data_IF_606686050460
#
_entry.id   IF_606686050460
#
_cell.length_a   1.000
_cell.length_b   1.000
_cell.length_c   1.000
_cell.angle_alpha   90.00
_cell.angle_beta   90.00
_cell.angle_gamma   90.00
#
_symmetry.space_group_name_H-M   'P 1'
#
loop_
_entity.id
_entity.type
_entity.pdbx_description
1 polymer ?
#
# COMPACT_ATOMS: atom_id res chain seq x y z
N UNK A 1 -12.36 7.73 -33.14
CA UNK A 1 -13.97 8.49 -32.85
C UNK A 1 -14.89 9.33 -34.36
N UNK A 2 -14.31 9.92 -35.19
CA UNK A 2 -14.88 10.41 -36.11
C UNK A 2 -15.62 9.33 -37.31
N UNK A 3 -14.87 8.69 -37.45
CA UNK A 3 -15.14 7.14 -38.41
C UNK A 3 -15.73 6.31 -38.09
N UNK A 4 -15.49 6.19 -36.84
CA UNK A 4 -16.72 5.55 -36.06
C UNK A 4 -18.26 5.40 -35.66
N UNK A 5 -18.26 6.94 -35.63
CA UNK A 5 -19.29 7.58 -35.28
C UNK A 5 -20.39 7.55 -36.85
N UNK A 6 -19.66 7.65 -37.67
CA UNK A 6 -20.27 7.82 -39.68
C UNK A 6 -20.00 6.38 -39.69
N UNK A 7 -19.71 5.16 -39.21
CA UNK A 7 -20.34 3.70 -39.42
C UNK A 7 -21.54 2.89 -38.57
N UNK A 8 -22.09 3.67 -37.94
CA UNK A 8 -23.49 3.35 -37.23
C UNK A 8 -24.90 3.40 -37.98
N UNK A 9 -25.69 2.29 -38.25
CA UNK A 9 -26.90 2.64 -38.77
C UNK A 9 -28.33 2.43 -38.21
N UNK A 10 -28.81 2.97 -38.03
CA UNK A 10 -29.16 4.63 -38.84
C UNK A 10 -27.90 5.35 -37.93
N UNK A 11 -27.53 6.51 -39.20
CA UNK A 11 -26.95 7.73 -38.35
C UNK A 11 -27.51 8.33 -37.16
N UNK A 12 -26.54 8.45 -36.61
CA UNK A 12 -26.91 9.33 -35.23
C UNK A 12 -27.67 11.09 -35.49
N UNK A 13 -28.75 11.31 -34.59
CA UNK A 13 -29.11 12.79 -34.75
C UNK A 13 -27.49 13.07 -34.27
N UNK A 14 -27.81 14.80 -34.66
CA UNK A 14 -26.21 15.72 -34.57
C UNK A 14 -26.12 15.28 -32.82
N UNK A 15 -26.90 15.93 -31.99
CA UNK A 15 -26.97 16.12 -30.89
C UNK A 15 -26.50 14.72 -29.76
N UNK A 16 -27.13 13.18 -30.43
CA UNK A 16 -26.84 12.09 -30.31
C UNK A 16 -25.11 11.90 -30.63
N UNK A 17 -24.50 12.57 -31.43
CA UNK A 17 -23.12 12.26 -31.90
C UNK A 17 -22.43 12.96 -31.11
N UNK A 18 -22.69 14.18 -31.14
CA UNK A 18 -21.97 15.40 -30.06
C UNK A 18 -22.07 14.57 -28.72
N UNK A 19 -22.57 13.58 -27.92
CA UNK A 19 -22.82 12.88 -26.87
C UNK A 19 -21.95 11.71 -27.19
N UNK A 20 -22.22 10.91 -27.96
CA UNK A 20 -20.97 9.53 -28.13
C UNK A 20 -19.51 10.31 -28.79
N UNK A 21 -19.59 11.17 -29.33
CA UNK A 21 -18.21 11.46 -29.13
C UNK A 21 -17.70 11.85 -27.90
N UNK A 22 -18.14 12.36 -27.47
CA UNK A 22 -17.60 13.31 -25.57
C UNK A 22 -17.19 11.74 -25.14
N UNK A 23 -17.80 11.13 -24.71
CA UNK A 23 -17.94 9.61 -24.01
C UNK A 23 -16.53 8.96 -24.82
N UNK A 24 -16.64 8.49 -26.06
CA UNK A 24 -15.28 8.18 -26.61
C UNK A 24 -14.18 8.71 -26.53
N UNK A 25 -14.57 9.87 -26.32
CA UNK A 25 -12.79 10.59 -26.10
C UNK A 25 -12.75 11.04 -24.56
N UNK A 26 -13.61 10.29 -24.04
CA UNK A 26 -13.42 10.09 -22.15
C UNK A 26 -12.68 9.17 -22.14
N UNK A 27 -13.06 8.32 -22.79
CA UNK A 27 -12.68 6.47 -22.85
C UNK A 27 -11.15 6.61 -23.38
N UNK A 28 -11.06 7.51 -24.58
CA UNK A 28 -9.63 7.17 -25.26
C UNK A 28 -8.92 8.35 -24.18
N UNK A 29 -8.71 9.08 -23.61
CA UNK A 29 -7.93 10.16 -22.65
C UNK A 29 -7.81 9.33 -21.75
N UNK A 30 -9.05 8.40 -20.66
CA UNK A 30 -8.46 7.60 -19.73
C UNK A 30 -7.72 6.40 -20.50
N UNK A 31 -7.86 5.86 -21.63
CA UNK A 31 -7.14 4.03 -21.77
C UNK A 31 -6.61 4.74 -22.49
N UNK A 32 -5.53 5.77 -23.53
CA UNK A 32 -4.78 5.71 -23.65
C UNK A 32 -3.41 7.20 -23.27
N UNK A 33 -4.38 7.31 -22.06
CA UNK A 33 -3.56 8.45 -21.60
C UNK A 33 -3.62 8.54 -19.94
N UNK A 34 -4.29 8.67 -19.37
CA UNK A 34 -4.53 8.73 -17.82
C UNK A 34 -3.84 6.59 -17.26
N UNK A 35 -4.61 5.55 -17.95
CA UNK A 35 -4.18 4.47 -17.38
C UNK A 35 -2.53 4.23 -17.60
N UNK A 36 -1.24 4.86 -18.19
CA UNK A 36 -0.19 4.81 -18.44
C UNK A 36 0.28 5.97 -17.24
N UNK A 37 -0.65 6.80 -16.41
CA UNK A 37 0.07 7.28 -15.56
C UNK A 37 -0.72 7.08 -14.19
N UNK A 38 -1.37 6.23 -13.97
CA UNK A 38 -1.77 5.51 -12.93
C UNK A 38 -1.08 4.26 -12.52
N UNK A 39 -0.73 4.85 -11.13
CA UNK A 39 0.05 3.29 -10.43
C UNK A 39 -0.87 2.41 -10.40
N UNK A 40 -0.19 1.22 -11.08
CA UNK A 40 -0.35 -0.23 -10.88
C UNK A 40 -1.42 -0.97 -10.07
N UNK A 41 -0.45 -0.20 -8.83
CA UNK A 41 -0.12 -0.34 -7.39
C UNK A 41 -0.48 0.90 -6.04
N UNK A 42 -1.11 0.74 -5.59
CA UNK A 42 -1.42 1.53 -4.41
C UNK A 42 -1.95 1.39 -2.52
N UNK A 43 -0.82 1.37 -1.65
CA UNK A 43 -1.29 1.32 -0.10
C UNK A 43 -2.96 1.52 -0.40
N UNK A 44 -3.51 0.37 0.02
CA UNK A 44 -5.06 0.03 0.82
C UNK A 44 -5.13 -0.35 2.39
N UNK A 45 -6.49 0.73 2.43
CA UNK A 45 -6.73 0.24 3.68
C UNK A 45 -8.03 0.08 3.64
N UNK A 46 -8.60 -1.17 4.40
CA UNK A 46 -9.79 -1.29 4.58
C UNK A 46 -10.30 -0.21 5.68
N UNK A 47 -11.22 0.75 5.50
CA UNK A 47 -11.61 1.28 6.58
C UNK A 47 -12.99 1.04 6.98
N UNK A 48 -13.40 1.50 8.31
CA UNK A 48 -14.74 1.70 9.08
C UNK A 48 -14.42 3.16 9.46
N UNK A 49 -15.77 3.79 9.37
CA UNK A 49 -15.88 5.71 9.89
C UNK A 49 -17.36 5.76 9.83
N UNK A 50 -17.68 6.40 10.69
CA UNK A 50 -18.89 7.18 11.61
C UNK A 50 -18.71 8.85 11.32
N UNK A 51 -19.55 9.14 11.32
CA UNK A 51 -19.77 10.89 11.20
C UNK A 51 -19.95 11.19 11.84
N UNK A 52 -20.04 11.73 13.49
CA UNK A 52 -21.01 12.36 14.12
C UNK A 52 -21.15 13.33 14.67
N UNK A 53 -22.43 14.01 15.13
CA UNK A 53 -23.08 15.24 15.15
C UNK A 53 -21.99 16.56 16.23
N UNK A 54 -21.38 15.55 16.89
CA UNK A 54 -20.67 16.46 18.08
C UNK A 54 -19.63 15.15 18.86
N UNK A 55 -18.47 16.40 19.30
CA UNK A 55 -17.46 15.45 20.15
C UNK A 55 -17.93 14.58 21.17
N UNK A 56 -19.48 15.44 22.18
CA UNK A 56 -19.54 14.24 23.01
C UNK A 56 -20.26 13.20 22.34
N UNK A 57 -21.11 13.10 21.50
CA UNK A 57 -21.72 12.29 20.98
C UNK A 57 -20.69 10.93 20.17
N UNK A 58 -19.63 11.26 19.69
CA UNK A 58 -18.45 10.95 19.28
C UNK A 58 -17.63 10.01 20.45
N UNK A 59 -17.68 10.55 21.25
CA UNK A 59 -16.84 9.88 23.14
C UNK A 59 -18.16 9.34 23.73
N UNK A 60 -18.84 9.52 23.73
CA UNK A 60 -19.95 8.15 24.03
C UNK A 60 -19.43 7.28 23.61
N UNK A 61 -20.30 7.21 22.10
CA UNK A 61 -19.95 5.71 20.74
C UNK A 61 -18.75 5.17 20.83
N UNK A 62 -17.43 6.08 20.83
CA UNK A 62 -16.53 5.79 21.57
C UNK A 62 -16.25 4.15 22.59
N UNK A 63 -16.62 5.32 23.79
CA UNK A 63 -16.70 4.12 25.07
C UNK A 63 -17.59 3.24 25.07
N UNK A 64 -18.81 3.13 23.95
CA UNK A 64 -19.94 1.60 23.93
C UNK A 64 -19.01 0.87 22.43
N UNK A 65 -18.59 1.33 21.78
CA UNK A 65 -17.54 0.46 21.12
C UNK A 65 -16.50 0.08 22.25
N UNK A 66 -15.40 0.32 22.83
CA UNK A 66 -14.47 0.27 23.32
C UNK A 66 -14.66 -0.70 24.53
N UNK A 67 -15.55 0.00 25.80
CA UNK A 67 -15.86 -0.72 27.15
C UNK A 67 -17.05 -1.61 27.00
N UNK A 68 -18.21 -1.35 26.55
CA UNK A 68 -19.38 -2.03 26.13
C UNK A 68 -19.24 -3.61 24.88
N UNK A 69 -18.23 -2.83 24.34
CA UNK A 69 -18.32 -4.17 22.83
C UNK A 69 -19.24 -4.09 21.96
N UNK A 70 -20.18 -3.09 22.27
CA UNK A 70 -21.74 -2.87 20.96
C UNK A 70 -20.37 -3.13 19.08
N UNK A 71 -21.50 -3.53 18.36
CA UNK A 71 -20.97 -3.34 17.00
C UNK A 71 -21.17 -2.19 16.51
N UNK A 72 -19.90 -2.31 15.58
CA UNK A 72 -19.69 -0.87 14.91
C UNK A 72 -20.19 -0.57 13.95
N UNK A 73 -21.19 -1.61 12.82
CA UNK A 73 -22.35 -1.70 12.00
C UNK A 73 -23.72 -0.84 12.72
N UNK A 74 -23.76 -1.48 13.84
CA UNK A 74 -25.08 -0.90 14.24
C UNK A 74 -25.12 0.23 14.46
N UNK A 75 -24.00 0.63 15.34
CA UNK A 75 -23.99 2.21 16.31
C UNK A 75 -24.37 3.33 14.82
N UNK A 76 -23.24 2.69 13.39
CA UNK A 76 -22.98 3.60 12.15
C UNK A 76 -24.70 3.51 11.55
N UNK A 77 -24.99 2.69 11.53
CA UNK A 77 -26.26 2.94 10.59
C UNK A 77 -27.35 3.66 11.75
N UNK A 78 -27.41 3.29 13.00
CA UNK A 78 -28.57 4.12 13.92
C UNK A 78 -27.92 5.79 13.55
N UNK A 79 -26.41 6.15 13.71
CA UNK A 79 -26.14 7.86 14.44
C UNK A 79 -24.89 8.22 13.24
N UNK A 80 -24.58 7.24 12.08
CA UNK A 80 -23.58 7.94 11.75
C UNK A 80 -24.31 9.30 10.50
N UNK A 81 -23.78 10.24 10.62
CA UNK A 81 -24.45 11.35 9.50
C UNK A 81 -24.11 11.23 8.22
N UNK A 82 -22.93 10.74 7.51
CA UNK A 82 -22.41 10.28 6.38
C UNK A 82 -23.15 8.98 5.97
N UNK A 83 -23.68 9.48 4.46
CA UNK A 83 -24.47 8.22 4.12
C UNK A 83 -24.10 7.83 2.14
N UNK A 84 -22.46 8.41 1.91
CA UNK A 84 -22.09 8.46 0.40
C UNK A 84 -22.37 6.80 0.04
N UNK A 85 -21.93 5.96 1.55
CA UNK A 85 -21.82 4.46 0.98
C UNK A 85 -22.99 3.92 1.57
N UNK A 86 -23.52 2.84 0.34
CA UNK A 86 -24.91 2.57 -0.40
C UNK A 86 -25.32 1.26 1.12
N UNK A 87 -24.54 1.18 2.10
CA UNK A 87 -24.74 0.27 3.12
C UNK A 87 -25.27 0.73 4.51
N UNK A 88 -25.02 1.63 4.82
CA UNK A 88 -25.46 2.52 6.15
C UNK A 88 -24.40 1.73 7.25
N UNK A 89 -24.00 1.49 7.08
CA UNK A 89 -22.76 0.33 7.74
C UNK A 89 -21.52 1.00 8.27
N UNK A 90 -21.32 1.80 7.80
CA UNK A 90 -19.67 3.10 7.60
C UNK A 90 -18.57 2.06 7.43
N UNK A 91 -18.94 1.26 6.53
CA UNK A 91 -17.90 0.19 6.27
C UNK A 91 -17.40 1.12 5.28
N UNK A 92 -16.17 1.57 4.45
CA UNK A 92 -16.16 2.57 3.38
C UNK A 92 -14.70 1.23 2.65
N UNK A 93 -15.04 0.43 2.99
CA UNK A 93 -14.28 -0.80 2.08
C UNK A 93 -12.53 -0.58 1.73
N UNK A 94 -12.34 -1.11 1.14
CA UNK A 94 -10.77 -0.72 0.39
C UNK A 94 -10.51 0.30 -0.11
N UNK A 95 -9.53 1.21 0.42
CA UNK A 95 -9.31 2.56 -0.41
C UNK A 95 -7.85 2.95 -0.43
N UNK A 96 -7.31 3.38 -2.02
CA UNK A 96 -5.99 4.11 -1.74
C UNK A 96 -6.04 5.08 -1.12
N UNK A 97 -4.83 5.44 -0.35
CA UNK A 97 -5.09 6.96 0.20
C UNK A 97 -5.10 7.80 -0.50
N UNK A 98 -5.70 9.18 -0.53
CA UNK A 98 -6.40 10.51 -1.31
C UNK A 98 -7.29 9.90 -2.28
N UNK A 99 -8.00 8.33 -1.99
CA UNK A 99 -9.73 8.68 -2.40
C UNK A 99 -10.46 8.86 -2.00
N UNK A 100 -10.46 8.62 -0.55
CA UNK A 100 -11.50 9.38 0.23
C UNK A 100 -11.52 10.95 0.56
N UNK A 101 -10.63 11.65 0.32
CA UNK A 101 -10.23 13.36 0.42
C UNK A 101 -11.03 13.83 -1.01
N UNK A 102 -10.93 12.95 -2.09
CA UNK A 102 -11.85 13.17 -3.62
C UNK A 102 -13.16 12.91 -3.08
N UNK A 103 -13.60 11.63 -2.58
CA UNK A 103 -15.24 11.36 -2.63
C UNK A 103 -15.42 12.12 -1.43
N UNK A 104 -15.29 12.49 -0.13
CA UNK A 104 -16.18 13.05 1.20
C UNK A 104 -15.19 14.64 1.09
N UNK A 105 -14.18 15.52 0.14
CA UNK A 105 -13.80 16.34 0.36
C UNK A 105 -12.97 16.72 1.81
N UNK A 106 -12.70 15.50 2.27
CA UNK A 106 -12.36 15.65 3.86
C UNK A 106 -10.47 14.90 3.79
N UNK A 107 -9.76 15.34 4.51
CA UNK A 107 -8.40 14.45 4.49
C UNK A 107 -8.52 13.74 6.03
N UNK A 108 -9.38 14.26 6.87
CA UNK A 108 -9.05 13.75 8.12
C UNK A 108 -9.52 12.11 8.09
N UNK A 109 -10.35 11.65 7.26
CA UNK A 109 -9.92 9.97 7.09
C UNK A 109 -8.81 9.27 6.59
N UNK A 110 -7.85 9.85 5.71
CA UNK A 110 -7.20 9.54 4.91
C UNK A 110 -5.64 9.56 6.12
N UNK A 111 -5.82 10.85 6.67
CA UNK A 111 -4.35 11.09 7.55
C UNK A 111 -4.87 10.28 8.90
N UNK A 112 -5.67 9.38 9.41
CA UNK A 112 -5.88 8.76 10.67
C UNK A 112 -5.64 7.46 10.30
N UNK A 113 -6.23 7.01 9.15
CA UNK A 113 -6.26 5.56 8.55
C UNK A 113 -4.73 5.63 8.28
N UNK A 114 -4.14 6.25 7.23
CA UNK A 114 -3.00 5.99 6.94
C UNK A 114 -1.39 5.57 7.75
N UNK A 115 -1.85 6.43 9.21
CA UNK A 115 -0.54 6.92 10.07
C UNK A 115 -1.36 5.89 11.42
N UNK A 116 -2.87 4.83 11.62
CA UNK A 116 -2.86 4.63 12.56
C UNK A 116 -3.22 2.83 12.29
N UNK A 117 -2.44 2.31 13.52
CA UNK A 117 -2.63 0.85 13.85
C UNK A 117 -3.70 0.01 13.69
N UNK A 118 -3.82 -1.35 12.73
CA UNK A 118 -5.07 -1.86 12.61
C UNK A 118 -5.96 -2.40 13.72
N UNK A 119 -6.97 -2.21 13.85
CA UNK A 119 -7.98 -2.38 15.12
C UNK A 119 -7.69 -0.95 16.18
N UNK A 120 -6.89 -0.43 15.66
CA UNK A 120 -7.32 1.35 16.99
C UNK A 120 -8.14 1.80 16.55
N UNK A 121 -9.20 2.34 17.48
CA UNK A 121 -10.11 3.24 17.10
C UNK A 121 -9.58 4.43 17.32
N UNK A 122 -10.23 5.72 16.26
CA UNK A 122 -9.55 6.96 16.61
C UNK A 122 -10.34 7.20 18.09
N UNK A 123 -9.37 8.61 18.54
CA UNK A 123 -10.56 9.38 19.41
C UNK A 123 -11.50 10.24 18.21
N UNK A 124 -12.26 11.10 19.07
CA UNK A 124 -13.05 12.05 18.06
C UNK A 124 -12.02 13.18 17.53
N UNK A 125 -12.42 12.59 15.48
CA UNK A 125 -11.60 13.67 14.95
C UNK A 125 -12.67 14.93 14.31
N UNK A 126 -12.37 15.89 15.25
CA UNK A 126 -13.15 17.02 14.51
C UNK A 126 -12.83 17.38 12.72
N UNK A 127 -14.09 17.58 12.15
CA UNK A 127 -14.16 17.75 10.14
C UNK A 127 -15.05 19.00 10.14
N UNK A 128 -14.28 19.94 9.64
CA UNK A 128 -15.19 21.70 9.37
C UNK A 128 -15.23 21.54 7.84
N UNK A 129 -14.85 20.21 7.42
CA UNK A 129 -14.07 20.30 5.59
C UNK A 129 -15.70 19.47 4.86
N UNK A 130 -16.11 18.52 5.36
CA UNK A 130 -16.61 17.29 4.87
C UNK A 130 -17.59 18.18 4.31
N UNK A 131 -18.20 17.16 3.36
CA UNK A 131 -19.62 17.40 2.34
C UNK A 131 -20.66 17.70 3.18
N UNK A 132 -20.88 17.28 4.14
CA UNK A 132 -22.26 17.35 5.01
C UNK A 132 -21.92 18.74 6.05
N UNK A 133 -20.80 19.29 6.29
CA UNK A 133 -20.80 19.71 7.61
C UNK A 133 -20.39 19.62 8.42
N UNK A 134 -19.82 20.87 10.01
CA UNK A 134 -18.84 20.62 10.78
C UNK A 134 -19.62 19.04 11.45
N UNK A 135 -18.59 18.16 12.16
CA UNK A 135 -18.73 17.30 12.35
C UNK A 135 -17.56 16.27 13.08
N UNK A 136 -17.66 15.15 13.91
CA UNK A 136 -16.71 14.47 14.25
C UNK A 136 -16.68 12.73 13.78
N UNK A 137 -15.56 12.75 13.39
CA UNK A 137 -15.14 11.32 12.79
C UNK A 137 -14.76 10.10 14.26
N UNK A 138 -15.51 8.80 14.25
CA UNK A 138 -14.47 8.18 14.71
C UNK A 138 -14.14 6.73 13.08
N UNK A 139 -12.96 6.35 13.44
CA UNK A 139 -12.61 5.98 12.19
C UNK A 139 -11.96 4.64 12.76
N UNK A 140 -12.00 3.15 12.15
CA UNK A 140 -10.99 2.20 12.90
C UNK A 140 -10.40 1.53 11.16
N UNK A 141 -9.18 1.12 11.46
CA UNK A 141 -8.59 0.56 9.93
C UNK A 141 -8.80 -1.02 10.60
N UNK A 142 -9.26 -1.48 9.82
CA UNK A 142 -9.99 -3.08 9.57
C UNK A 142 -8.52 -3.89 9.00
N UNK A 143 -8.19 -3.52 7.92
CA UNK A 143 -6.55 -4.44 7.49
C UNK A 143 -5.60 -3.15 6.88
N UNK A 144 -4.39 -4.03 6.44
CA UNK A 144 -3.68 -3.36 5.75
C UNK A 144 -3.28 -3.86 4.83
N UNK A 145 -3.41 -3.55 3.46
CA UNK A 145 -2.73 -3.79 2.20
C UNK A 145 -1.47 -2.87 2.00
N UNK A 146 -0.09 -3.38 2.37
CA UNK A 146 1.21 -2.44 2.29
C UNK A 146 1.57 -3.25 1.11
N UNK A 147 2.90 -2.34 -0.04
CA UNK A 147 3.54 -2.84 -0.80
C UNK A 147 4.70 -3.89 -0.45
N UNK A 148 3.95 -5.12 -0.96
CA UNK A 148 4.98 -6.41 -0.80
C UNK A 148 6.08 -6.22 -1.86
N UNK A 149 7.08 -5.39 -1.99
CA UNK A 149 8.34 -5.56 -2.06
C UNK A 149 9.24 -6.60 -1.89
N UNK A 150 8.97 -7.78 -2.25
CA UNK A 150 10.89 -9.11 -2.07
C UNK A 150 11.68 -8.53 -3.24
N UNK A 151 12.59 -9.41 -2.31
CA UNK A 151 14.13 -8.80 -2.94
C UNK A 151 14.70 -10.48 -2.58
N UNK A 152 15.20 -11.33 -3.81
CA UNK A 152 15.84 -12.41 -3.77
C UNK A 152 17.22 -12.08 -3.25
N UNK A 153 17.98 -12.82 -1.98
CA UNK A 153 19.46 -12.35 -1.80
C UNK A 153 20.30 -13.06 -1.46
N UNK A 154 21.86 -13.24 -1.20
CA UNK A 154 22.34 -13.87 -1.27
C UNK A 154 22.99 -12.98 0.18
N UNK A 155 23.43 -14.01 1.36
CA UNK A 155 24.50 -13.35 2.29
C UNK A 155 25.14 -14.47 2.29
N UNK A 156 26.49 -14.11 3.34
CA UNK A 156 27.59 -14.23 4.33
C UNK A 156 27.79 -13.72 5.20
N UNK A 157 27.27 -14.39 6.49
CA UNK A 157 27.70 -14.25 8.05
C UNK A 157 29.08 -14.35 8.58
N UNK A 158 29.33 -13.45 9.01
CA UNK A 158 31.29 -13.12 9.39
C UNK A 158 31.40 -12.82 10.58
N UNK A 159 31.91 -13.42 11.69
CA UNK A 159 32.65 -13.00 13.19
C UNK A 159 32.84 -11.84 13.09
N UNK A 160 33.69 -10.38 12.12
CA UNK A 160 34.00 -9.06 12.18
C UNK A 160 33.44 -8.78 11.06
N UNK A 161 33.59 -7.37 11.33
CA UNK A 161 33.56 -6.43 10.08
C UNK A 161 35.00 -6.74 9.03
N UNK A 162 36.59 -6.90 10.07
CA UNK A 162 37.89 -6.85 9.22
C UNK A 162 37.81 -8.59 8.04
N UNK A 163 36.78 -9.56 8.31
CA UNK A 163 36.51 -10.65 7.60
C UNK A 163 35.47 -10.04 6.66
N UNK A 164 34.48 -9.66 6.53
CA UNK A 164 33.58 -9.14 5.94
C UNK A 164 34.05 -7.83 4.96
N UNK A 165 35.16 -7.10 5.44
CA UNK A 165 35.88 -6.80 4.16
C UNK A 165 36.57 -7.07 3.51
N UNK A 166 37.55 -8.29 3.82
CA UNK A 166 38.26 -8.76 3.31
C UNK A 166 37.25 -9.65 1.94
N UNK A 167 36.39 -10.16 2.55
CA UNK A 167 35.34 -11.13 1.59
C UNK A 167 34.80 -9.80 0.69
N UNK A 168 34.27 -8.97 0.84
CA UNK A 168 33.78 -7.55 -0.16
C UNK A 168 35.02 -7.73 -1.50
N UNK A 169 36.62 -7.39 -0.78
CA UNK A 169 37.58 -7.13 -1.60
C UNK A 169 37.47 -8.14 -2.59
N UNK A 170 37.50 -9.92 -2.30
CA UNK A 170 37.46 -10.89 -3.01
C UNK A 170 36.35 -11.11 -3.89
N UNK A 171 35.46 -10.37 -3.58
CA UNK A 171 33.68 -10.44 -4.69
C UNK A 171 34.31 -9.42 -6.02
N UNK A 172 35.18 -8.45 -5.31
CA UNK A 172 35.22 -7.06 -6.13
C UNK A 172 36.40 -7.32 -7.33
N UNK A 173 37.25 -8.59 -6.49
CA UNK A 173 38.31 -9.02 -7.40
C UNK A 173 38.17 -10.08 -8.34
N UNK A 174 36.31 -10.27 -8.36
CA UNK A 174 35.89 -11.57 -9.37
C UNK A 174 35.52 -13.05 -8.92
N UNK A 175 35.71 -12.85 -7.69
CA UNK A 175 36.07 -14.45 -7.13
C UNK A 175 33.99 -14.79 -6.82
N UNK A 176 33.67 -16.21 -6.98
CA UNK A 176 32.45 -16.52 -7.18
C UNK A 176 31.91 -16.17 -5.47
N UNK A 177 30.53 -15.48 -5.35
CA UNK A 177 30.08 -15.81 -4.04
C UNK A 177 29.58 -16.60 -3.20
N UNK A 178 28.88 -17.79 -3.89
CA UNK A 178 29.14 -18.94 -3.75
C UNK A 178 30.03 -19.79 -2.79
N UNK A 179 31.18 -19.99 -3.91
CA UNK A 179 31.99 -20.56 -3.46
C UNK A 179 33.13 -19.62 -1.58
N UNK A 180 32.26 -17.91 -1.64
CA UNK A 180 32.89 -17.59 -0.09
C UNK A 180 32.25 -17.94 0.63
N UNK A 181 30.58 -18.27 0.43
CA UNK A 181 29.71 -18.76 1.29
C UNK A 181 29.85 -19.70 2.26
N UNK A 182 30.33 -20.89 1.35
CA UNK A 182 30.60 -21.97 1.42
C UNK A 182 31.53 -22.15 1.98
N UNK A 183 32.84 -21.53 2.16
CA UNK A 183 34.46 -21.63 2.51
C UNK A 183 33.95 -20.66 4.02
N UNK A 184 33.26 -19.52 4.03
CA UNK A 184 33.21 -18.59 4.90
C UNK A 184 32.28 -18.13 6.04
N UNK A 185 30.75 -18.47 5.69
CA UNK A 185 29.50 -17.94 6.03
C UNK A 185 29.62 -19.11 7.13
N UNK A 186 29.31 -18.39 8.75
CA UNK A 186 28.68 -18.88 9.68
C UNK A 186 27.07 -19.33 9.99
N UNK A 187 26.27 -18.82 8.78
CA UNK A 187 25.27 -19.24 8.74
C UNK A 187 25.33 -20.87 8.15
N UNK A 188 24.88 -21.45 8.74
CA UNK A 188 24.70 -22.83 8.20
C UNK A 188 23.83 -22.56 6.92
N UNK A 189 22.41 -22.07 6.57
CA UNK A 189 21.88 -22.30 5.46
C UNK A 189 22.26 -21.81 4.22
N UNK A 190 23.09 -20.66 4.38
CA UNK A 190 23.24 -19.70 3.38
C UNK A 190 25.20 -20.49 2.91
N UNK A 191 25.43 -21.29 4.03
CA UNK A 191 27.03 -21.93 3.88
C UNK A 191 26.64 -23.21 2.59
N UNK A 192 25.04 -23.42 3.17
CA UNK A 192 25.18 -25.06 1.93
C UNK A 192 24.44 -24.82 0.61
N UNK A 193 24.03 -23.86 0.73
CA UNK A 193 23.07 -23.33 -0.87
C UNK A 193 23.85 -22.18 -1.14
N UNK A 194 24.89 -21.59 -1.14
CA UNK A 194 25.80 -20.67 -2.26
C UNK A 194 25.45 -19.73 -1.73
N UNK A 195 25.25 -19.41 -0.94
CA UNK A 195 25.06 -17.93 -0.22
C UNK A 195 23.27 -17.88 -0.11
N UNK A 196 22.57 -18.71 -0.38
CA UNK A 196 20.95 -18.18 -0.69
C UNK A 196 20.69 -17.76 0.90
N UNK A 197 19.74 -16.80 0.68
CA UNK A 197 18.61 -16.60 2.00
C UNK A 197 17.48 -16.54 1.36
N UNK A 198 16.80 -16.63 -0.03
CA UNK A 198 16.09 -16.67 -0.36
C UNK A 198 15.18 -15.05 -0.48
N UNK A 199 14.10 -15.55 -0.43
CA UNK A 199 12.98 -13.84 -0.95
C UNK A 199 12.92 -13.53 0.28
N UNK A 200 13.75 -12.21 0.54
CA UNK A 200 13.03 -11.49 2.03
C UNK A 200 11.66 -10.36 1.49
N UNK A 201 11.46 -9.98 2.30
CA UNK A 201 10.12 -9.09 2.19
C UNK A 201 10.74 -8.07 3.92
N UNK A 202 10.47 -6.51 3.56
CA UNK A 202 10.61 -5.70 4.63
C UNK A 202 10.12 -6.08 6.21
N UNK A 203 11.40 -6.23 6.81
CA UNK A 203 10.94 -6.18 8.13
C UNK A 203 11.49 -7.79 9.05
N UNK A 204 11.98 -8.19 7.39
CA UNK A 204 12.02 -9.99 8.42
C UNK A 204 13.67 -9.86 8.30
N UNK A 205 14.63 -9.46 7.97
CA UNK A 205 15.96 -9.32 8.85
C UNK A 205 16.30 -7.96 9.47
N UNK A 206 15.43 -7.32 9.75
CA UNK A 206 15.95 -6.48 10.78
C UNK A 206 16.29 -4.97 9.51
N UNK A 207 15.97 -3.38 10.23
CA UNK A 207 15.89 -2.12 9.66
C UNK A 207 16.98 -2.07 8.69
N UNK A 208 18.85 -1.97 9.31
CA UNK A 208 20.07 -1.98 8.60
C UNK A 208 20.51 -2.80 7.30
N UNK A 209 19.31 -4.36 7.18
CA UNK A 209 19.34 -4.89 6.37
C UNK A 209 18.36 -4.55 4.91
N UNK A 210 16.77 -4.06 5.82
CA UNK A 210 16.10 -3.70 4.57
C UNK A 210 16.38 -2.14 4.54
N UNK A 211 17.62 -1.24 4.67
CA UNK A 211 18.06 -0.12 4.01
C UNK A 211 18.75 -0.41 3.02
N UNK A 212 19.43 -1.39 2.97
CA UNK A 212 20.14 -1.84 2.07
C UNK A 212 19.19 -3.09 0.73
N UNK A 213 18.97 -3.73 1.27
CA UNK A 213 18.23 -4.61 0.70
C UNK A 213 17.12 -3.98 -0.27
N UNK A 214 16.13 -3.00 0.10
CA UNK A 214 15.24 -2.73 -0.61
C UNK A 214 15.27 -0.81 -0.62
N UNK A 215 16.30 -0.66 -1.00
CA UNK A 215 17.32 0.78 -1.68
C UNK A 215 16.90 0.55 -2.88
N UNK A 216 16.15 1.48 -3.18
CA UNK A 216 15.72 1.30 -4.96
C UNK A 216 17.17 1.72 -6.51
N UNK A 217 18.09 2.88 -5.32
CA UNK A 217 19.60 3.38 -5.75
C UNK A 217 20.52 2.38 -5.93
N UNK A 218 20.05 0.89 -5.55
CA UNK A 218 21.24 -0.45 -5.12
C UNK A 218 20.73 -1.05 -6.62
N UNK A 219 21.61 -1.05 -7.85
CA UNK A 219 21.30 -2.49 -8.45
C UNK A 219 21.28 -3.95 -8.11
N UNK A 220 20.54 -4.51 -8.90
CA UNK A 220 20.74 -5.75 -8.56
C UNK A 220 21.96 -6.20 -9.00
N UNK A 221 22.53 -7.32 -7.89
CA UNK A 221 23.80 -7.56 -8.22
C UNK A 221 25.03 -7.18 -7.54
N UNK A 222 24.77 -5.74 -6.78
CA UNK A 222 26.05 -4.93 -6.39
C UNK A 222 25.88 -5.93 -4.99
N UNK A 223 27.11 -5.91 -4.54
CA UNK A 223 27.42 -6.42 -2.89
C UNK A 223 27.53 -4.84 -1.71
N UNK A 224 27.18 -5.45 -0.67
CA UNK A 224 26.83 -4.68 0.44
C UNK A 224 28.12 -4.33 0.94
N UNK A 225 28.22 -2.77 1.70
CA UNK A 225 28.92 -2.58 3.09
C UNK A 225 28.85 -3.64 3.86
N UNK A 226 30.10 -4.35 4.85
CA UNK A 226 29.53 -5.23 6.15
C UNK A 226 28.20 -4.48 6.78
N UNK A 227 27.47 -5.21 6.78
CA UNK A 227 26.35 -4.92 7.44
C UNK A 227 26.19 -5.09 8.80
N UNK A 228 26.57 -4.61 9.77
CA UNK A 228 25.97 -5.13 11.58
C UNK A 228 24.97 -5.63 11.66
N UNK A 229 24.31 -6.77 12.10
CA UNK A 229 23.42 -7.96 12.82
C UNK A 229 23.68 -7.81 14.15
N UNK A 230 22.38 -7.09 14.92
CA UNK A 230 22.70 -6.66 16.28
C UNK A 230 21.51 -7.81 16.62
N UNK A 231 20.73 -8.25 15.98
CA UNK A 231 19.66 -9.61 16.31
C UNK A 231 20.46 -10.84 16.55
N UNK A 232 21.53 -11.16 15.84
CA UNK A 232 22.60 -12.21 16.04
C UNK A 232 23.03 -12.09 17.29
N UNK A 233 23.06 -13.40 18.09
CA UNK A 233 23.72 -13.47 19.12
C UNK A 233 25.20 -14.36 19.10
N UNK A 234 25.51 -14.02 17.89
CA UNK A 234 27.39 -14.86 17.44
C UNK A 234 28.13 -13.55 17.86
N UNK A 235 29.34 -14.03 18.50
CA UNK A 235 30.95 -13.37 18.38
C UNK A 235 31.13 -12.66 16.72
N UNK A 236 30.24 -11.83 16.66
CA UNK A 236 30.30 -10.58 15.34
C UNK A 236 29.07 -10.85 14.63
N UNK A 237 28.67 -10.43 14.41
CA UNK A 237 27.25 -10.31 13.33
C UNK A 237 27.43 -9.60 12.19
N UNK A 238 28.65 -9.91 10.98
CA UNK A 238 28.64 -9.07 9.81
C UNK A 238 27.80 -9.65 9.04
N UNK A 239 27.10 -9.31 7.76
CA UNK A 239 26.65 -9.71 6.49
C UNK A 239 27.86 -8.95 5.50
N UNK A 240 27.67 -9.75 4.71
CA UNK A 240 27.88 -9.26 3.18
C UNK A 240 26.77 -9.70 2.69
N UNK A 241 25.88 -8.62 1.66
CA UNK A 241 24.07 -9.51 1.31
C UNK A 241 25.18 -8.83 0.03
N UNK A 242 24.25 -9.52 -1.53
CA UNK A 242 24.17 -9.34 -2.76
C UNK A 242 22.57 -9.54 -2.97
N UNK A 243 21.58 -8.58 -3.87
CA UNK A 243 20.40 -8.72 -4.28
C UNK A 243 20.37 -8.66 -5.69
N UNK A 244 19.91 -10.42 -6.04
CA UNK A 244 19.51 -11.44 -7.30
C UNK A 244 18.77 -10.29 -7.98
N UNK A 245 17.76 -10.09 -7.33
CA UNK A 245 16.59 -9.72 -8.12
C UNK A 245 15.40 -9.10 -6.82
N UNK A 246 14.47 -7.83 -6.96
CA UNK A 246 13.00 -7.35 -6.97
C UNK A 246 12.13 -8.05 -7.60
N UNK A 247 11.16 -8.20 -6.67
CA UNK A 247 9.84 -8.43 -7.63
C UNK A 247 9.02 -7.39 -6.52
N UNK A 248 8.44 -6.67 -7.31
CA UNK A 248 7.18 -6.01 -6.77
C UNK A 248 6.20 -7.06 -6.81
N UNK A 249 5.19 -7.73 -5.61
CA UNK A 249 4.08 -8.57 -6.52
C UNK A 249 3.00 -7.11 -6.17
N UNK A 250 2.33 -7.10 -7.67
CA UNK A 250 1.33 -6.12 -7.43
C UNK A 250 0.41 -7.28 -7.07
N UNK A 251 -0.01 -6.90 -6.25
CA UNK A 251 -1.84 -7.16 -6.34
C UNK A 251 -2.30 -5.92 -6.50
N UNK A 252 -3.26 -6.09 -7.55
CA UNK A 252 -4.18 -5.03 -8.48
C UNK A 252 -5.13 -4.30 -7.93
N UNK A 253 -4.39 -3.10 -7.44
CA UNK A 253 -5.18 -1.91 -7.03
C UNK A 253 -6.68 -1.97 -7.62
N UNK A 254 -8.02 -2.54 -7.60
CA UNK A 254 -9.12 -2.35 -8.26
C UNK A 254 -9.86 -1.12 -8.37
N UNK A 255 -9.00 0.31 -8.48
CA UNK A 255 -9.18 1.56 -8.27
C UNK A 255 -10.07 1.91 -9.61
N UNK A 256 -9.66 0.95 -10.82
CA UNK A 256 -10.78 1.09 -11.94
C UNK A 256 -12.15 0.80 -12.01
N UNK A 257 -12.61 0.16 -11.06
CA UNK A 257 -14.12 -0.31 -11.00
C UNK A 257 -14.25 0.98 -10.06
N UNK A 258 -13.92 1.79 -8.84
CA UNK A 258 -14.53 2.67 -7.91
C UNK A 258 -14.61 3.68 -8.12
N UNK A 259 -14.24 4.94 -9.59
CA UNK A 259 -14.42 5.49 -10.16
C UNK A 259 -15.87 5.81 -11.17
N UNK A 260 -15.67 4.61 -11.70
CA UNK A 260 -17.05 4.56 -12.36
C UNK A 260 -18.55 4.33 -11.43
N UNK A 261 -18.65 3.54 -10.56
CA UNK A 261 -19.56 3.01 -9.41
C UNK A 261 -20.43 4.29 -9.09
N UNK A 262 -19.21 5.29 -8.80
CA UNK A 262 -19.91 6.35 -8.10
C UNK A 262 -20.39 7.20 -8.93
N UNK A 263 -20.04 7.45 -10.35
CA UNK A 263 -20.69 7.92 -11.57
C UNK A 263 -22.19 7.59 -11.49
N UNK A 264 -22.33 6.10 -11.75
CA UNK A 264 -23.41 5.51 -12.38
C UNK A 264 -24.30 5.75 -10.87
N UNK A 265 -23.98 5.49 -9.68
CA UNK A 265 -24.96 6.13 -8.52
C UNK A 265 -25.16 7.40 -8.31
N UNK A 266 -24.48 8.09 -8.80
CA UNK A 266 -24.85 9.79 -9.04
C UNK A 266 -25.26 10.39 -9.73
N UNK A 267 -25.37 9.53 -11.04
CA UNK A 267 -26.28 9.83 -12.02
C UNK A 267 -27.29 8.92 -12.34
N UNK A 268 -27.75 8.02 -11.14
CA UNK A 268 -29.52 7.50 -10.59
C UNK A 268 -29.60 6.68 -12.08
N UNK A 269 -28.98 5.86 -12.65
CA UNK A 269 -29.46 5.29 -13.83
C UNK A 269 -29.32 3.78 -13.61
#
# INVERSE_FOLDING_TARGET
VDVELKSRDPPLSKDYRDLVKAVMLIDKLRDEYFDQQVPVYAEQRHIMAMLLESDSQATEVRLRLEEYGEDFVELAGELSLESLFSEETGDLGWRPEGVLTILLGTSVIDEYAFNSKVDVLSQPLYDEEGIKGVGYWLIKVLERKEKTETAEVLGILLGSEEEALGVKDRLEAGEDFGELANELSQHYESKENDGELGWLTPGEAGLTFDEFVFNSEIEPGVVSEPIFDDAILTEGGYWIIKVLDREEEPEKADVQVMLLASEEEALGV
#
